data_IF_928406113169
#
_entry.id   IF_928406113169
#
_cell.length_a   1.000
_cell.length_b   1.000
_cell.length_c   1.000
_cell.angle_alpha   90.00
_cell.angle_beta   90.00
_cell.angle_gamma   90.00
#
_symmetry.space_group_name_H-M   'P 1'
#
loop_
_entity.id
_entity.type
_entity.pdbx_description
1 polymer ?
#
# COMPACT_ATOMS: atom_id res chain seq x y z
N UNK A 1 17.62 -10.22 -3.25
CA UNK A 1 18.63 -9.99 -4.34
C UNK A 1 18.87 -8.76 -4.78
N UNK A 2 20.10 -8.81 -5.28
CA UNK A 2 21.18 -7.66 -6.03
C UNK A 2 21.53 -7.72 -7.55
N UNK A 3 21.45 -6.56 -8.04
CA UNK A 3 21.56 -6.72 -9.82
C UNK A 3 22.82 -5.52 -9.83
N UNK A 4 23.57 -5.19 -10.86
CA UNK A 4 24.37 -4.09 -11.26
C UNK A 4 23.36 -3.11 -11.76
N UNK A 5 23.26 -2.08 -11.67
CA UNK A 5 22.41 -1.07 -13.10
C UNK A 5 22.97 -1.11 -14.29
N UNK A 6 24.27 -2.20 -14.75
CA UNK A 6 24.47 -1.61 -15.89
C UNK A 6 23.25 -2.65 -16.45
N UNK A 7 23.22 -4.19 -15.72
CA UNK A 7 22.12 -5.44 -16.37
C UNK A 7 21.23 -4.88 -16.03
N UNK A 8 20.48 -4.18 -15.15
CA UNK A 8 18.62 -3.84 -14.98
C UNK A 8 18.61 -2.49 -15.79
N UNK A 9 19.36 -2.01 -16.24
CA UNK A 9 19.41 -1.21 -17.79
C UNK A 9 19.16 -2.17 -19.08
N UNK A 10 19.78 -3.52 -19.12
CA UNK A 10 19.81 -4.26 -20.07
C UNK A 10 18.26 -5.18 -19.89
N UNK A 11 17.74 -5.35 -19.00
CA UNK A 11 16.94 -6.18 -18.69
C UNK A 11 15.42 -5.12 -17.71
N UNK A 12 15.39 -4.21 -18.59
CA UNK A 12 14.48 -3.79 -17.13
C UNK A 12 13.01 -4.15 -17.43
N UNK A 13 12.48 -4.36 -18.82
CA UNK A 13 11.20 -5.10 -18.68
C UNK A 13 10.79 -6.38 -18.18
N UNK A 14 11.74 -7.63 -18.42
CA UNK A 14 11.87 -8.66 -17.60
C UNK A 14 11.80 -8.54 -16.35
N UNK A 15 12.46 -7.28 -15.84
CA UNK A 15 12.94 -7.16 -14.30
C UNK A 15 11.45 -6.48 -13.25
N UNK A 16 10.56 -5.81 -14.55
CA UNK A 16 9.38 -5.14 -14.13
C UNK A 16 8.32 -6.15 -13.88
N UNK A 17 8.31 -7.23 -15.11
CA UNK A 17 7.25 -8.43 -14.64
C UNK A 17 7.78 -9.13 -13.68
N UNK A 18 8.98 -9.63 -13.69
CA UNK A 18 9.23 -10.12 -11.93
C UNK A 18 8.74 -9.71 -11.35
N UNK A 19 9.26 -8.78 -10.74
CA UNK A 19 8.82 -7.93 -9.50
C UNK A 19 7.53 -8.14 -9.49
N UNK A 20 6.25 -7.62 -9.92
CA UNK A 20 5.02 -7.47 -10.23
C UNK A 20 4.70 -9.26 -9.79
N UNK A 21 5.02 -10.08 -10.58
CA UNK A 21 4.73 -11.62 -10.41
C UNK A 21 5.15 -12.52 -9.00
N UNK A 22 6.13 -11.69 -9.01
CA UNK A 22 6.84 -12.45 -7.75
C UNK A 22 6.52 -11.62 -6.58
N UNK A 23 6.54 -10.67 -6.34
CA UNK A 23 6.16 -9.53 -5.71
C UNK A 23 7.25 -9.17 -4.71
N UNK A 24 8.40 -9.68 -4.98
CA UNK A 24 9.43 -9.62 -4.38
C UNK A 24 9.93 -8.24 -5.06
N UNK A 25 11.12 -7.37 -4.05
CA UNK A 25 12.19 -5.95 -4.55
C UNK A 25 13.67 -6.36 -4.46
N UNK A 26 13.91 -5.90 -5.54
CA UNK A 26 15.15 -5.79 -6.10
C UNK A 26 15.83 -4.61 -6.05
N UNK A 27 17.61 -4.65 -5.48
CA UNK A 27 18.12 -3.78 -5.10
C UNK A 27 18.64 -4.10 -6.57
N UNK A 28 19.21 -2.12 -6.89
CA UNK A 28 19.97 -2.09 -8.44
C UNK A 28 20.77 -1.66 -7.68
N UNK A 29 22.50 -1.91 -7.84
CA UNK A 29 23.67 -1.34 -7.01
C UNK A 29 24.42 -0.61 -8.15
N UNK A 30 24.77 0.54 -7.83
CA UNK A 30 25.54 1.64 -8.68
C UNK A 30 26.18 2.55 -8.32
N UNK A 31 27.40 2.75 -8.78
CA UNK A 31 29.07 3.65 -8.72
C UNK A 31 28.22 4.78 -7.36
N UNK A 32 27.08 5.31 -7.93
CA UNK A 32 26.58 6.82 -7.44
C UNK A 32 25.42 6.47 -6.43
N UNK A 33 24.90 5.18 -5.38
CA UNK A 33 24.25 4.65 -4.74
C UNK A 33 23.12 3.61 -5.57
N UNK A 34 22.62 3.20 -4.56
CA UNK A 34 21.59 1.74 -4.85
C UNK A 34 20.20 2.62 -4.91
N UNK A 35 19.65 1.98 -5.75
CA UNK A 35 17.60 1.84 -5.77
C UNK A 35 17.34 0.83 -5.35
N UNK A 36 15.93 0.75 -5.37
CA UNK A 36 15.20 -0.72 -5.43
C UNK A 36 13.81 -0.29 -5.99
N UNK A 37 13.98 -1.93 -7.15
CA UNK A 37 12.44 -1.55 -8.23
C UNK A 37 11.71 -2.63 -6.85
N UNK A 38 10.33 -2.22 -6.71
CA UNK A 38 9.30 -3.07 -6.69
C UNK A 38 8.26 -3.05 -7.08
N UNK A 39 6.71 -3.55 -6.63
CA UNK A 39 5.61 -3.35 -7.59
C UNK A 39 5.36 -1.91 -7.39
N UNK A 40 4.32 -1.45 -7.83
CA UNK A 40 3.96 -0.24 -7.64
C UNK A 40 3.18 -0.39 -6.58
N UNK A 41 1.98 -0.81 -6.69
CA UNK A 41 1.04 -1.45 -5.24
C UNK A 41 1.75 -1.50 -4.37
N UNK A 42 2.87 -2.35 -4.45
CA UNK A 42 3.45 -2.74 -2.88
C UNK A 42 4.20 -1.19 -2.25
N UNK A 43 4.90 -0.58 -3.39
CA UNK A 43 5.32 0.95 -2.72
C UNK A 43 4.25 1.61 -1.96
N UNK A 44 2.59 1.66 -2.93
CA UNK A 44 1.93 2.47 -2.44
C UNK A 44 1.32 1.94 -0.92
N UNK A 45 1.18 0.89 -0.71
CA UNK A 45 0.44 0.18 -0.04
C UNK A 45 1.06 0.31 1.73
N UNK A 46 2.80 0.43 1.78
CA UNK A 46 3.54 0.87 2.48
C UNK A 46 3.62 2.20 2.67
N UNK A 47 3.83 3.39 2.07
CA UNK A 47 3.03 4.71 2.14
C UNK A 47 1.87 4.92 2.89
N UNK A 48 0.71 4.18 2.78
CA UNK A 48 -0.57 4.56 3.51
C UNK A 48 -0.11 3.43 4.68
N UNK A 49 0.40 2.38 4.83
CA UNK A 49 0.72 1.85 5.94
C UNK A 49 1.79 3.13 7.06
N UNK A 50 3.07 3.32 6.75
CA UNK A 50 3.49 4.64 7.30
C UNK A 50 2.85 5.64 7.49
N UNK A 51 1.88 6.68 6.76
CA UNK A 51 0.92 7.20 7.15
C UNK A 51 0.24 6.78 8.06
N UNK A 52 -0.52 6.02 8.11
CA UNK A 52 -1.67 5.30 8.92
C UNK A 52 -0.90 5.24 10.36
N UNK A 53 0.06 4.78 10.32
CA UNK A 53 1.10 4.82 11.53
C UNK A 53 2.14 6.26 12.12
N UNK A 54 1.94 7.53 11.02
CA UNK A 54 2.13 8.13 11.21
C UNK A 54 2.42 8.94 12.75
N UNK A 55 0.87 8.71 13.57
CA UNK A 55 0.45 9.26 14.55
C UNK A 55 0.60 8.32 15.44
N UNK A 56 1.57 8.17 16.97
CA UNK A 56 0.63 7.16 18.17
C UNK A 56 -0.17 6.69 17.97
N UNK A 57 -1.45 7.94 18.51
CA UNK A 57 -2.68 7.70 18.34
C UNK A 57 -3.53 7.22 17.79
N UNK A 58 -2.79 7.61 16.51
CA UNK A 58 -4.08 6.84 15.07
C UNK A 58 -3.25 5.37 15.38
N UNK A 59 -1.86 4.94 15.32
CA UNK A 59 -1.81 3.22 15.58
C UNK A 59 -2.24 2.75 16.51
N UNK A 60 -2.23 3.00 17.96
CA UNK A 60 -3.17 2.10 18.49
C UNK A 60 -4.97 2.40 18.34
N UNK A 61 -5.21 3.16 17.90
CA UNK A 61 -6.52 3.08 17.77
C UNK A 61 -7.34 2.00 16.16
N UNK A 62 -6.11 1.95 15.44
CA UNK A 62 -5.87 1.10 14.24
C UNK A 62 -5.85 -0.67 14.69
N UNK A 63 -4.60 -0.48 15.53
CA UNK A 63 -4.32 -2.13 16.68
C UNK A 63 -5.52 -2.43 17.10
N UNK A 64 -6.21 -1.72 17.90
CA UNK A 64 -7.34 -1.69 18.92
C UNK A 64 -8.10 -2.35 18.48
N UNK A 65 -8.87 -1.50 16.95
CA UNK A 65 -9.82 -2.11 16.00
C UNK A 65 -9.55 -3.13 15.77
N UNK A 66 -8.42 -3.25 15.27
CA UNK A 66 -7.89 -4.61 14.67
C UNK A 66 -8.40 -6.11 15.40
N UNK A 67 -7.60 -6.22 16.46
CA UNK A 67 -7.96 -7.03 18.01
C UNK A 67 -9.15 -7.02 18.08
N UNK A 68 -10.10 -6.31 18.07
CA UNK A 68 -11.28 -6.37 18.55
C UNK A 68 -11.68 -6.73 17.37
N UNK A 69 -11.92 -7.05 16.02
CA UNK A 69 -12.39 -7.67 14.88
C UNK A 69 -11.86 -8.86 15.00
N UNK A 70 -10.63 -9.23 14.80
CA UNK A 70 -10.04 -10.66 15.28
C UNK A 70 -11.02 -11.57 16.14
N UNK A 71 -10.40 -10.77 17.84
CA UNK A 71 -11.75 -11.15 18.50
C UNK A 71 -13.21 -11.61 18.77
N UNK A 72 -13.98 -10.88 17.75
CA UNK A 72 -15.09 -11.30 17.33
C UNK A 72 -16.10 -10.26 17.84
N UNK A 73 -15.72 -9.68 18.33
CA UNK A 73 -16.13 -7.96 18.94
C UNK A 73 -16.69 -6.71 18.10
N UNK A 74 -16.70 -6.95 17.18
CA UNK A 74 -17.07 -6.10 15.99
C UNK A 74 -18.34 -5.69 15.88
N UNK A 75 -19.45 -4.61 16.42
CA UNK A 75 -20.92 -4.49 15.86
C UNK A 75 -21.00 -4.42 14.39
N UNK A 76 -21.77 -5.25 13.73
CA UNK A 76 -22.50 -4.65 12.51
C UNK A 76 -23.62 -3.53 12.51
N UNK A 77 -23.30 -2.36 11.80
CA UNK A 77 -24.37 -1.09 11.45
C UNK A 77 -24.45 -1.04 10.14
N UNK A 78 -25.57 -1.13 10.08
CA UNK A 78 -26.36 -0.32 8.55
C UNK A 78 -25.65 1.27 8.16
N UNK A 79 -25.65 0.94 7.28
CA UNK A 79 -25.09 1.88 6.75
C UNK A 79 -25.86 3.10 6.39
N UNK A 80 -25.83 4.35 7.41
CA UNK A 80 -26.05 5.44 7.20
C UNK A 80 -26.06 6.18 5.99
N UNK A 81 -27.18 5.69 5.10
CA UNK A 81 -27.50 7.03 3.64
C UNK A 81 -28.45 7.72 3.61
N UNK A 82 -28.25 8.62 5.09
CA UNK A 82 -29.47 10.00 5.01
C UNK A 82 -28.84 11.00 4.18
N UNK A 83 -27.74 11.15 3.67
CA UNK A 83 -26.95 12.19 2.95
C UNK A 83 -27.11 11.81 1.54
N UNK A 84 -27.46 10.59 1.05
CA UNK A 84 -27.68 10.13 -0.66
C UNK A 84 -29.20 11.05 -1.33
N UNK A 85 -29.89 10.88 0.10
CA UNK A 85 -30.80 11.39 -0.70
C UNK A 85 -31.18 13.25 -1.28
N UNK A 86 -30.05 14.07 -0.53
CA UNK A 86 -29.55 15.10 -0.74
C UNK A 86 -29.10 15.98 -1.93
N UNK A 87 -27.99 14.60 -2.42
CA UNK A 87 -27.63 14.79 -4.26
C UNK A 87 -28.56 14.37 -4.81
N UNK A 88 -29.54 13.45 -5.55
CA UNK A 88 -30.54 13.43 -5.71
C UNK A 88 -31.46 14.64 -6.55
N UNK A 89 -31.35 15.22 -5.50
CA UNK A 89 -32.78 16.77 -5.31
C UNK A 89 -31.97 17.86 -6.18
N UNK A 90 -30.67 17.67 -6.57
CA UNK A 90 -29.39 18.72 -6.40
C UNK A 90 -29.49 18.92 -8.27
N UNK A 91 -29.61 17.57 -8.91
CA UNK A 91 -29.50 17.22 -10.46
C UNK A 91 -31.03 16.95 -11.20
N UNK A 92 -31.98 18.34 -10.31
CA UNK A 92 -33.74 18.64 -11.62
C UNK A 92 -33.54 19.64 -11.01
#
# INVERSE_FOLDING_TARGET
>A
MSISASEARKTLFPLIERVNEDQEAIEIVSRKGNAVLMPADEYAAWQETAYLFRSPSNARRLLDAYDRVRAGKAQVHELDRSDESVSQARDV
#
